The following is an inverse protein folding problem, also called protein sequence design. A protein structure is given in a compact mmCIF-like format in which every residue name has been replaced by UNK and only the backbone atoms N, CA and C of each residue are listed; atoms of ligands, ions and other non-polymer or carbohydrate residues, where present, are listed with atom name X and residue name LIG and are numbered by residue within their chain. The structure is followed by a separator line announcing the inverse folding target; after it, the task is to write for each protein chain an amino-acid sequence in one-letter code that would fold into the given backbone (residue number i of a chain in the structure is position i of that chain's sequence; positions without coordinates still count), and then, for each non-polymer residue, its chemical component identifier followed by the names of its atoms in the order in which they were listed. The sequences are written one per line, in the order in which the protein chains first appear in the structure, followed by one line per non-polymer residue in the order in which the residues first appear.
data_IF_561566594378
#
_entry.id   IF_561566594378
#
_cell.length_a   1.000
_cell.length_b   1.000
_cell.length_c   1.000
_cell.angle_alpha   90.00
_cell.angle_beta   90.00
_cell.angle_gamma   90.00
#
_symmetry.space_group_name_H-M   'P 1'
#
loop_
_entity.id
_entity.type
_entity.pdbx_description
1 polymer ?
#
# COMPACT_ATOMS: atom_id res chain seq x y z
N UNK A 1 -8.88 -26.16 -39.97
CA UNK A 1 -9.89 -25.55 -39.06
C UNK A 1 -10.18 -26.85 -38.24
N UNK A 2 -9.52 -27.45 -36.75
CA UNK A 2 -9.75 -28.61 -36.11
C UNK A 2 -11.13 -28.87 -35.61
N UNK A 3 -11.47 -30.06 -35.56
CA UNK A 3 -12.89 -30.29 -34.68
C UNK A 3 -13.45 -29.60 -34.02
N UNK A 4 -12.43 -29.38 -33.31
CA UNK A 4 -12.40 -28.38 -31.80
C UNK A 4 -12.83 -27.26 -31.84
N UNK A 5 -12.06 -26.37 -32.98
CA UNK A 5 -12.69 -24.64 -33.32
C UNK A 5 -14.10 -25.08 -33.70
N UNK A 6 -14.65 -25.69 -34.69
CA UNK A 6 -16.16 -25.91 -34.56
C UNK A 6 -17.23 -25.87 -33.88
N UNK A 7 -17.01 -27.36 -32.93
CA UNK A 7 -17.54 -27.48 -31.47
C UNK A 7 -17.49 -26.14 -30.86
N UNK A 8 -16.86 -25.43 -30.42
CA UNK A 8 -16.55 -23.85 -29.49
C UNK A 8 -17.55 -23.28 -30.13
N UNK A 9 -17.15 -22.80 -31.34
CA UNK A 9 -17.94 -21.93 -32.10
C UNK A 9 -19.55 -22.01 -32.16
N UNK A 10 -20.07 -23.42 -32.51
CA UNK A 10 -21.30 -23.84 -32.09
C UNK A 10 -22.10 -23.66 -30.65
N UNK A 11 -21.18 -23.97 -29.82
CA UNK A 11 -21.26 -23.76 -28.53
C UNK A 11 -21.53 -22.16 -27.98
N UNK A 12 -20.99 -21.50 -28.60
CA UNK A 12 -20.99 -20.38 -28.20
C UNK A 12 -22.10 -19.32 -29.05
N UNK A 13 -22.22 -19.66 -30.20
CA UNK A 13 -24.05 -19.48 -30.49
C UNK A 13 -25.42 -20.26 -30.12
N UNK A 14 -25.15 -21.40 -29.30
CA UNK A 14 -26.24 -22.01 -28.49
C UNK A 14 -26.02 -20.95 -27.37
N UNK A 15 -25.11 -20.97 -26.63
CA UNK A 15 -25.24 -20.28 -25.29
C UNK A 15 -25.46 -18.67 -25.70
N UNK A 16 -25.34 -17.73 -26.62
CA UNK A 16 -26.08 -16.52 -26.77
C UNK A 16 -27.48 -16.75 -27.01
N UNK A 17 -27.76 -17.70 -28.00
CA UNK A 17 -29.29 -17.74 -28.29
C UNK A 17 -30.25 -18.14 -26.86
N UNK A 18 -29.55 -18.91 -26.09
CA UNK A 18 -30.46 -19.48 -24.70
C UNK A 18 -30.19 -18.26 -23.88
N UNK A 19 -29.20 -17.24 -24.05
CA UNK A 19 -29.48 -15.94 -23.01
C UNK A 19 -30.24 -15.49 -23.59
N UNK A 20 -30.59 -15.01 -25.02
CA UNK A 20 -31.37 -14.06 -25.39
C UNK A 20 -32.98 -14.79 -25.37
N UNK A 21 -33.01 -15.93 -24.91
CA UNK A 21 -34.26 -16.63 -24.92
C UNK A 21 -34.32 -16.34 -23.53
N UNK A 22 -33.99 -15.93 -22.03
CA UNK A 22 -33.77 -15.42 -20.91
C UNK A 22 -34.48 -14.49 -20.43
N UNK A 23 -34.83 -13.42 -21.69
CA UNK A 23 -35.35 -12.26 -21.19
C UNK A 23 -37.32 -12.34 -21.71
N UNK A 24 -37.79 -13.49 -21.89
CA UNK A 24 -39.07 -13.20 -21.92
C UNK A 24 -39.91 -14.57 -21.14
N UNK A 25 -40.03 -14.90 -20.06
CA UNK A 25 -40.34 -15.77 -19.82
C UNK A 25 -42.23 -16.09 -19.22
N UNK A 26 -42.66 -15.49 -20.58
CA UNK A 26 -43.76 -15.01 -20.50
C UNK A 26 -44.75 -16.32 -21.52
N UNK A 27 -43.90 -16.96 -22.86
CA UNK A 27 -44.27 -17.60 -23.30
C UNK A 27 -44.13 -18.98 -24.25
N UNK A 28 -43.46 -19.84 -23.00
CA UNK A 28 -43.28 -21.48 -23.17
C UNK A 28 -44.34 -21.95 -22.92
N UNK A 29 -45.33 -21.65 -22.90
CA UNK A 29 -46.82 -22.80 -22.93
C UNK A 29 -46.98 -22.57 -24.55
N UNK A 30 -46.96 -21.90 -24.87
CA UNK A 30 -47.70 -21.76 -26.63
C UNK A 30 -47.09 -22.46 -27.52
N UNK A 31 -46.32 -23.01 -27.38
CA UNK A 31 -45.51 -23.96 -28.80
C UNK A 31 -45.18 -25.55 -28.40
N UNK A 32 -45.94 -26.15 -27.56
CA UNK A 32 -46.05 -27.57 -27.63
C UNK A 32 -47.19 -27.69 -28.37
N UNK A 33 -47.02 -27.46 -29.57
CA UNK A 33 -48.22 -28.40 -30.25
C UNK A 33 -48.31 -29.72 -29.99
N UNK A 34 -48.79 -30.46 -28.92
CA UNK A 34 -49.07 -31.73 -28.78
C UNK A 34 -50.35 -32.00 -29.85
N UNK A 35 -49.87 -33.04 -30.54
CA UNK A 35 -50.74 -33.87 -31.52
C UNK A 35 -51.47 -34.92 -30.55
N UNK A 36 -53.22 -34.67 -31.02
CA UNK A 36 -54.28 -35.38 -30.64
C UNK A 36 -53.59 -36.54 -30.81
N UNK A 37 -53.39 -37.50 -30.25
CA UNK A 37 -53.16 -39.20 -30.17
C UNK A 37 -51.64 -39.73 -29.84
N UNK A 38 -50.91 -38.89 -29.17
CA UNK A 38 -49.97 -39.32 -28.51
C UNK A 38 -50.24 -40.20 -26.97
N UNK A 39 -49.86 -41.70 -27.00
CA UNK A 39 -50.00 -42.13 -25.47
C UNK A 39 -49.26 -41.27 -24.26
N UNK A 40 -50.16 -41.61 -23.17
CA UNK A 40 -49.55 -40.65 -22.05
C UNK A 40 -47.92 -41.53 -21.80
N UNK A 41 -47.23 -43.02 -22.07
CA UNK A 41 -46.44 -43.14 -21.65
C UNK A 41 -45.48 -42.16 -22.46
N UNK A 42 -45.42 -42.17 -24.49
CA UNK A 42 -44.98 -41.32 -25.04
C UNK A 42 -44.25 -39.98 -24.34
N UNK A 43 -45.70 -39.54 -23.95
CA UNK A 43 -45.41 -37.97 -23.32
C UNK A 43 -44.35 -38.34 -22.40
N UNK A 44 -44.51 -39.08 -21.43
CA UNK A 44 -43.41 -39.10 -20.29
C UNK A 44 -42.54 -39.19 -20.83
N UNK A 45 -41.98 -40.85 -21.53
CA UNK A 45 -40.46 -40.83 -22.32
C UNK A 45 -39.50 -39.23 -22.87
N UNK A 46 -40.97 -38.79 -24.03
CA UNK A 46 -40.06 -37.08 -24.24
C UNK A 46 -39.60 -36.56 -23.14
N UNK A 47 -40.55 -36.05 -21.99
CA UNK A 47 -40.24 -35.14 -21.15
C UNK A 47 -39.07 -35.72 -20.28
N UNK A 48 -38.95 -37.05 -20.22
CA UNK A 48 -37.36 -37.73 -19.20
C UNK A 48 -36.54 -37.52 -20.36
N UNK A 49 -36.50 -38.11 -21.31
CA UNK A 49 -35.22 -37.73 -22.43
C UNK A 49 -34.79 -36.15 -22.47
N UNK A 50 -36.19 -35.59 -22.54
CA UNK A 50 -35.77 -33.26 -22.14
C UNK A 50 -34.59 -33.49 -20.86
N UNK A 51 -35.70 -33.85 -19.66
CA UNK A 51 -35.05 -33.68 -18.55
C UNK A 51 -33.69 -34.34 -18.53
N UNK A 52 -33.24 -35.33 -18.80
CA UNK A 52 -32.20 -36.24 -19.05
C UNK A 52 -31.05 -35.16 -20.00
N UNK A 53 -31.37 -35.03 -21.04
CA UNK A 53 -30.59 -34.27 -21.73
C UNK A 53 -30.30 -32.90 -21.33
N UNK A 54 -30.92 -31.88 -20.83
CA UNK A 54 -30.84 -30.84 -19.97
C UNK A 54 -29.90 -30.86 -18.75
N UNK A 55 -30.03 -32.16 -17.93
CA UNK A 55 -29.22 -32.80 -16.70
C UNK A 55 -27.54 -32.65 -16.98
N UNK A 56 -27.70 -33.57 -18.26
CA UNK A 56 -26.61 -34.00 -18.80
C UNK A 56 -25.77 -32.61 -19.44
N UNK A 57 -26.22 -32.02 -19.92
CA UNK A 57 -25.52 -30.39 -20.60
C UNK A 57 -25.00 -29.32 -19.55
N UNK A 58 -26.60 -29.12 -18.59
CA UNK A 58 -25.70 -28.87 -17.09
C UNK A 58 -24.52 -29.11 -16.62
N UNK A 59 -24.40 -30.46 -16.37
CA UNK A 59 -23.37 -30.93 -15.82
C UNK A 59 -22.38 -31.00 -16.38
N UNK A 60 -22.00 -31.19 -17.79
CA UNK A 60 -21.04 -31.23 -18.54
C UNK A 60 -20.73 -29.70 -18.31
N UNK A 61 -21.41 -28.64 -18.69
CA UNK A 61 -21.20 -27.38 -19.02
C UNK A 61 -20.69 -26.57 -17.41
N UNK A 62 -21.15 -27.13 -16.14
CA UNK A 62 -20.56 -27.17 -14.92
C UNK A 62 -19.58 -27.58 -14.64
N UNK A 63 -19.04 -28.78 -15.11
CA UNK A 63 -18.12 -29.15 -15.45
C UNK A 63 -16.82 -28.92 -15.79
N UNK A 64 -17.16 -28.31 -17.56
CA UNK A 64 -16.27 -27.41 -17.88
C UNK A 64 -15.65 -26.29 -17.61
N UNK A 65 -16.77 -25.70 -17.03
CA UNK A 65 -16.65 -24.26 -16.03
C UNK A 65 -16.10 -24.12 -15.13
N UNK A 66 -15.89 -25.37 -13.95
CA UNK A 66 -15.18 -25.82 -13.03
C UNK A 66 -13.99 -26.45 -13.40
N UNK A 67 -13.72 -26.43 -14.44
CA UNK A 67 -12.27 -27.58 -14.54
C UNK A 67 -11.62 -26.13 -15.44
N UNK A 68 -12.15 -24.80 -15.88
CA UNK A 68 -11.44 -24.19 -16.99
C UNK A 68 -10.72 -22.94 -15.57
N UNK A 69 -12.20 -22.88 -14.78
CA UNK A 69 -11.87 -22.12 -13.18
C UNK A 69 -10.21 -22.74 -12.08
N UNK A 70 -10.57 -23.89 -12.59
CA UNK A 70 -9.18 -25.36 -11.71
C UNK A 70 -8.33 -24.26 -12.37
N UNK A 71 -7.86 -24.68 -13.58
CA UNK A 71 -6.72 -24.32 -14.36
C UNK A 71 -6.80 -23.10 -13.99
N UNK A 72 -7.26 -22.43 -14.18
CA UNK A 72 -6.52 -20.86 -14.33
C UNK A 72 -5.86 -20.77 -13.05
N UNK A 73 -6.93 -21.32 -11.73
CA UNK A 73 -6.55 -20.83 -10.59
C UNK A 73 -5.11 -21.85 -10.19
N UNK A 74 -4.75 -22.79 -10.48
CA UNK A 74 -3.46 -23.53 -10.41
C UNK A 74 -2.47 -23.34 -11.56
N UNK A 75 -3.06 -22.32 -12.96
CA UNK A 75 -1.84 -21.09 -13.27
C UNK A 75 -1.29 -20.03 -12.47
N UNK A 76 -2.31 -19.22 -11.93
CA UNK A 76 -2.10 -18.35 -11.47
C UNK A 76 -1.52 -18.67 -10.00
N UNK A 77 -1.62 -19.72 -9.34
CA UNK A 77 -0.91 -20.11 -8.07
C UNK A 77 0.68 -20.58 -8.65
N UNK A 78 1.23 -21.01 -10.08
CA UNK A 78 2.10 -21.31 -10.00
C UNK A 78 3.12 -19.84 -10.49
N UNK A 79 2.49 -19.10 -11.17
CA UNK A 79 3.00 -17.68 -11.60
C UNK A 79 3.15 -16.73 -10.64
N UNK A 80 2.40 -17.05 -9.27
CA UNK A 80 2.63 -16.07 -8.09
C UNK A 80 3.95 -17.18 -7.27
N UNK A 81 4.39 -18.45 -7.38
CA UNK A 81 5.15 -19.30 -6.47
C UNK A 81 6.43 -18.76 -7.87
N UNK A 82 6.54 -18.42 -8.55
CA UNK A 82 7.76 -18.36 -9.59
C UNK A 82 8.32 -16.80 -9.35
N UNK A 83 7.24 -15.78 -9.91
CA UNK A 83 7.62 -14.15 -9.29
C UNK A 83 8.00 -14.36 -7.82
N UNK A 84 7.21 -14.91 -6.71
CA UNK A 84 8.11 -14.89 -5.18
C UNK A 84 9.89 -15.68 -5.46
N UNK A 85 9.74 -16.77 -5.67
CA UNK A 85 11.71 -17.27 -6.16
C UNK A 85 12.41 -16.49 -6.69
N UNK A 86 11.72 -15.93 -8.11
CA UNK A 86 12.45 -14.99 -8.35
C UNK A 86 13.09 -13.21 -7.72
N UNK A 87 12.11 -13.30 -6.82
CA UNK A 87 12.15 -11.72 -5.94
C UNK A 87 12.16 -11.59 -4.59
N UNK A 88 12.75 -13.24 -4.02
CA UNK A 88 12.85 -13.26 -2.67
C UNK A 88 13.90 -14.44 -2.70
N UNK A 89 13.99 -15.11 -3.83
CA UNK A 89 14.88 -16.32 -3.30
C UNK A 89 14.36 -17.68 -2.69
N UNK A 90 13.44 -17.29 -2.40
CA UNK A 90 12.39 -18.39 -1.37
C UNK A 90 11.16 -19.21 -2.41
N UNK A 91 10.47 -19.85 -2.51
CA UNK A 91 9.33 -20.13 -2.98
C UNK A 91 7.94 -20.28 -1.97
N UNK A 92 8.24 -19.97 -0.80
CA UNK A 92 7.08 -19.39 0.23
C UNK A 92 7.49 -18.25 0.97
N UNK A 93 6.85 -17.40 1.01
CA UNK A 93 7.32 -16.43 1.72
C UNK A 93 7.76 -16.94 3.44
N UNK A 94 6.83 -17.91 4.14
CA UNK A 94 6.99 -18.19 5.54
C UNK A 94 8.66 -18.77 5.61
N UNK A 95 8.87 -18.85 4.34
CA UNK A 95 10.97 -19.33 4.19
C UNK A 95 11.20 -17.88 4.75
N UNK A 96 11.08 -16.82 4.80
CA UNK A 96 11.28 -15.18 5.15
C UNK A 96 11.44 -14.81 6.49
N UNK A 97 12.00 -14.47 7.04
CA UNK A 97 11.92 -13.88 8.59
C UNK A 97 10.79 -12.82 8.63
N UNK A 98 9.78 -13.49 9.55
CA UNK A 98 8.92 -12.08 9.88
C UNK A 98 9.37 -10.88 10.86
N UNK A 99 9.03 -10.06 10.19
CA UNK A 99 9.68 -8.44 10.57
C UNK A 99 8.53 -7.98 11.58
N UNK A 100 8.05 -6.99 12.54
CA UNK A 100 6.83 -6.45 13.70
C UNK A 100 7.62 -5.41 13.51
N UNK A 101 6.62 -4.88 13.72
CA UNK A 101 6.74 -2.78 14.72
C UNK A 101 7.47 -3.13 15.61
N UNK A 102 7.98 -4.22 16.57
CA UNK A 102 8.96 -4.62 17.25
C UNK A 102 10.36 -4.28 17.26
N UNK A 103 10.56 -4.71 15.68
CA UNK A 103 12.22 -4.81 15.17
C UNK A 103 12.65 -3.40 14.46
N UNK A 104 11.68 -2.58 14.48
CA UNK A 104 11.91 -1.03 13.97
C UNK A 104 12.76 -0.34 14.91
N UNK A 105 13.77 -0.18 14.54
CA UNK A 105 14.91 0.77 15.47
C UNK A 105 15.30 1.85 14.81
N UNK A 106 15.80 3.30 14.88
CA UNK A 106 16.56 3.55 14.65
C UNK A 106 18.13 3.51 13.98
N UNK A 107 18.88 3.29 12.94
CA UNK A 107 20.32 3.11 12.74
C UNK A 107 21.34 4.04 13.54
N UNK A 108 21.75 3.43 14.88
CA UNK A 108 22.96 4.48 15.53
C UNK A 108 24.08 4.06 15.05
N UNK A 109 25.05 5.36 14.83
CA UNK A 109 26.53 5.28 13.91
C UNK A 109 27.55 4.46 14.82
N UNK A 110 28.21 4.16 14.51
CA UNK A 110 29.74 3.67 15.39
C UNK A 110 30.61 5.20 14.53
N UNK A 111 31.40 5.49 15.62
CA UNK A 111 32.12 6.62 15.54
C UNK A 111 33.40 6.65 15.19
N UNK A 112 34.03 6.85 13.86
CA UNK A 112 35.15 6.45 13.61
C UNK A 112 36.26 7.68 13.95
N UNK A 113 37.92 7.30 14.09
CA UNK A 113 38.53 7.86 14.90
C UNK A 113 38.88 9.48 14.54
N UNK A 114 38.25 9.43 13.08
CA UNK A 114 38.56 10.85 12.65
C UNK A 114 36.96 11.52 12.73
N UNK A 115 36.27 11.51 13.71
CA UNK A 115 34.78 11.76 13.98
C UNK A 115 34.11 11.29 12.83
N UNK A 116 34.15 10.61 11.31
CA UNK A 116 33.24 10.22 10.58
C UNK A 116 32.08 9.03 11.38
N UNK A 117 31.09 9.60 10.90
CA UNK A 117 29.34 8.56 11.57
C UNK A 117 29.46 7.18 10.21
N UNK A 118 30.06 6.05 10.93
CA UNK A 118 29.94 4.91 10.00
C UNK A 118 28.18 4.14 10.15
N UNK A 119 27.59 3.44 9.12
CA UNK A 119 26.33 3.39 8.99
C UNK A 119 26.85 1.74 8.08
N UNK A 120 25.59 0.88 8.53
CA UNK A 120 25.96 -0.49 7.76
C UNK A 120 24.10 -0.41 7.37
N UNK A 121 24.01 -0.60 5.87
CA UNK A 121 22.94 -0.53 5.81
C UNK A 121 22.55 -1.88 4.62
N UNK A 122 21.70 -2.78 5.03
CA UNK A 122 21.55 -4.21 4.03
C UNK A 122 20.28 -4.20 3.91
N UNK A 123 19.62 -4.25 1.94
CA UNK A 123 18.92 -4.47 1.39
C UNK A 123 18.34 -5.93 1.41
N UNK A 124 17.68 -6.50 1.69
CA UNK A 124 17.21 -8.21 1.95
C UNK A 124 15.64 -8.40 1.73
N UNK A 125 15.00 -9.27 1.52
CA UNK A 125 13.38 -10.40 1.50
C UNK A 125 13.65 -10.20 3.15
N UNK A 126 12.12 -9.69 3.54
CA UNK A 126 11.68 -10.27 4.50
C UNK A 126 9.66 -10.83 4.19
N UNK A 127 9.66 -11.06 5.48
CA UNK A 127 8.35 -11.04 5.82
C UNK A 127 7.11 -10.05 6.85
N UNK A 128 6.90 -8.78 5.82
CA UNK A 128 6.67 -7.68 6.78
C UNK A 128 5.03 -7.80 7.54
N UNK A 129 5.04 -7.89 8.66
CA UNK A 129 3.83 -7.59 9.00
C UNK A 129 3.20 -6.51 9.19
N UNK A 130 2.64 -5.53 8.47
CA UNK A 130 1.81 -4.38 8.61
C UNK A 130 0.44 -4.12 9.51
N UNK A 131 0.25 -4.89 9.60
CA UNK A 131 -0.79 -5.38 11.02
C UNK A 131 -0.82 -6.67 11.49
N UNK A 132 -1.43 -6.89 12.63
CA UNK A 132 -1.27 -7.96 14.11
C UNK A 132 -1.76 -9.27 12.91
N UNK A 133 -1.35 -10.25 12.91
CA UNK A 133 -1.44 -11.56 11.83
C UNK A 133 -1.21 -11.14 10.55
N UNK A 134 -1.26 -10.19 9.84
CA UNK A 134 -1.18 -10.04 8.55
C UNK A 134 -0.03 -9.08 8.27
N UNK A 135 0.94 -9.81 6.93
CA UNK A 135 1.56 -9.54 6.84
C UNK A 135 1.55 -9.79 4.80
N UNK A 136 2.79 -9.14 4.25
CA UNK A 136 3.18 -9.35 2.97
C UNK A 136 4.27 -9.07 2.70
N UNK A 137 5.26 -10.36 1.94
CA UNK A 137 6.66 -10.05 1.54
C UNK A 137 6.81 -8.92 1.31
N UNK A 138 8.06 -8.08 1.60
CA UNK A 138 8.86 -6.96 1.66
C UNK A 138 10.28 -6.91 1.02
N UNK A 139 10.55 -5.90 0.55
CA UNK A 139 12.59 -5.83 0.50
C UNK A 139 12.89 -4.31 1.52
N UNK A 140 13.50 -4.99 2.19
CA UNK A 140 13.43 -3.64 3.76
C UNK A 140 15.20 -3.89 3.58
N UNK A 141 15.21 -2.10 4.09
CA UNK A 141 16.57 -2.01 4.77
C UNK A 141 16.48 -2.62 5.87
N UNK A 142 17.88 -2.86 6.49
CA UNK A 142 17.64 -3.93 7.54
C UNK A 142 17.18 -4.64 7.93
N UNK A 143 16.01 -4.91 7.77
CA UNK A 143 15.24 -6.31 7.74
C UNK A 143 13.48 -5.26 8.46
N UNK A 144 13.48 -4.14 8.36
CA UNK A 144 12.34 -3.70 8.89
C UNK A 144 11.91 -2.48 7.37
N UNK A 145 11.04 -2.06 7.65
CA UNK A 145 9.65 -1.42 7.31
C UNK A 145 8.82 -0.27 7.93
N UNK A 146 9.65 1.14 7.78
CA UNK A 146 10.34 1.71 6.49
C UNK A 146 11.65 1.25 7.31
N UNK A 147 12.77 1.09 6.43
CA UNK A 147 13.87 1.40 6.88
C UNK A 147 14.80 2.18 7.98
N UNK A 148 15.30 1.67 8.65
CA UNK A 148 15.80 2.77 9.61
C UNK A 148 16.15 4.07 9.68
N UNK A 149 15.54 4.87 10.65
CA UNK A 149 15.61 6.27 10.49
C UNK A 149 16.97 6.17 10.83
N UNK A 150 17.98 7.35 9.84
CA UNK A 150 19.52 7.59 10.12
C UNK A 150 18.96 9.20 10.42
N UNK A 151 19.56 9.38 11.71
CA UNK A 151 20.28 11.00 12.10
C UNK A 151 21.44 11.32 12.22
N UNK A 152 21.57 12.67 11.75
CA UNK A 152 22.65 13.03 11.37
C UNK A 152 23.00 14.63 12.09
N UNK A 153 23.99 15.21 12.84
CA UNK A 153 23.98 16.79 12.50
C UNK A 153 24.79 17.57 10.95
N UNK A 154 23.82 18.72 10.51
CA UNK A 154 24.43 19.30 9.27
C UNK A 154 25.99 19.49 9.51
N UNK A 155 26.77 18.77 8.63
CA UNK A 155 28.15 18.72 8.64
C UNK A 155 28.65 17.90 9.03
N UNK A 156 28.24 16.62 9.11
CA UNK A 156 28.56 15.52 10.14
C UNK A 156 29.48 15.00 8.74
N UNK A 157 30.70 14.02 8.77
CA UNK A 157 31.05 13.18 7.85
C UNK A 157 30.18 12.00 8.15
N UNK A 158 29.99 10.89 6.58
CA UNK A 158 29.15 10.26 6.58
C UNK A 158 29.79 9.35 6.25
N UNK A 159 29.79 8.33 6.55
CA UNK A 159 30.09 6.77 5.89
C UNK A 159 29.12 5.43 5.76
N UNK A 160 28.66 4.94 4.38
CA UNK A 160 27.36 3.97 4.93
C UNK A 160 28.06 3.15 3.50
N UNK A 161 27.96 1.75 4.37
CA UNK A 161 28.41 0.68 4.23
C UNK A 161 27.49 -0.26 3.87
N UNK A 162 27.01 -0.28 2.24
CA UNK A 162 25.46 -0.65 1.41
C UNK A 162 25.71 -2.08 1.36
N UNK A 163 25.12 -3.07 1.79
CA UNK A 163 25.20 -4.50 1.66
C UNK A 163 23.86 -4.91 0.12
N UNK A 164 23.94 -5.49 -0.59
CA UNK A 164 22.86 -5.70 -1.23
C UNK A 164 22.72 -7.45 -1.33
N UNK A 165 21.78 -7.80 -0.26
CA UNK A 165 21.27 -9.23 -0.19
C UNK A 165 19.71 -9.35 -1.36
N UNK A 166 19.41 -8.71 -2.02
CA UNK A 166 18.30 -8.97 -2.93
C UNK A 166 18.80 -10.34 -4.15
N UNK A 167 17.81 -10.41 -4.54
CA UNK A 167 17.90 -10.94 -6.13
C UNK A 167 18.48 -10.08 -7.44
N UNK A 168 17.97 -9.04 -7.44
CA UNK A 168 18.46 -7.79 -8.25
C UNK A 168 19.24 -6.66 -8.01
N UNK A 169 20.05 -6.33 -9.01
CA UNK A 169 20.56 -4.69 -8.44
C UNK A 169 20.27 -4.25 -8.04
N UNK A 170 20.40 -3.17 -7.16
CA UNK A 170 19.87 -1.91 -6.72
C UNK A 170 20.86 -1.24 -6.50
N UNK A 171 20.51 0.08 -5.88
CA UNK A 171 21.49 1.49 -5.42
C UNK A 171 20.64 2.38 -3.98
N UNK A 172 21.37 3.13 -3.33
CA UNK A 172 20.39 3.91 -2.22
C UNK A 172 20.31 5.32 -2.91
N UNK A 173 19.39 6.15 -3.32
CA UNK A 173 19.18 7.53 -3.62
C UNK A 173 18.87 8.13 -2.07
N UNK A 174 19.81 9.01 -2.02
CA UNK A 174 19.68 10.35 -0.73
C UNK A 174 19.19 11.81 -1.04
N UNK A 175 18.18 11.75 -1.09
CA UNK A 175 16.82 11.98 -1.61
C UNK A 175 16.68 13.93 -0.89
N UNK A 176 17.63 14.76 -1.38
CA UNK A 176 17.30 16.01 -0.78
C UNK A 176 18.91 16.81 -0.16
N UNK A 177 19.52 15.57 -0.20
CA UNK A 177 20.91 15.58 0.32
C UNK A 177 21.59 16.74 -1.05
N UNK A 178 23.01 17.23 -0.89
CA UNK A 178 24.05 17.84 -1.49
C UNK A 178 25.00 17.27 -1.45
N UNK A 179 25.10 15.90 -2.29
CA UNK A 179 26.44 15.05 -2.45
C UNK A 179 27.32 14.91 -3.80
N UNK A 180 28.77 14.83 -3.49
CA UNK A 180 29.25 14.11 -4.49
C UNK A 180 28.65 13.34 -5.78
N UNK A 181 28.69 13.73 -6.72
CA UNK A 181 28.04 12.95 -7.88
C UNK A 181 28.29 11.36 -7.82
N UNK A 182 29.12 11.15 -7.42
CA UNK A 182 29.49 9.80 -7.24
C UNK A 182 28.75 9.06 -6.07
N UNK A 183 28.08 9.78 -5.22
CA UNK A 183 27.42 9.08 -4.13
C UNK A 183 26.00 9.37 -4.38
N UNK A 184 25.74 9.58 -5.40
CA UNK A 184 24.24 10.09 -5.62
C UNK A 184 23.20 8.74 -6.10
N UNK A 185 23.66 7.74 -6.10
CA UNK A 185 22.87 6.58 -6.17
C UNK A 185 22.15 6.22 -7.49
N UNK A 186 22.27 6.84 -8.33
CA UNK A 186 21.96 6.51 -9.83
C UNK A 186 22.50 5.39 -10.90
N UNK A 187 21.60 4.63 -10.93
CA UNK A 187 22.58 3.15 -11.53
C UNK A 187 22.76 3.66 -13.26
N UNK A 188 23.54 3.44 -13.79
CA UNK A 188 24.07 4.29 -14.94
C UNK A 188 24.52 5.31 -15.32
N UNK A 189 23.94 6.42 -14.53
CA UNK A 189 24.69 7.59 -14.25
C UNK A 189 24.88 7.96 -13.68
N UNK A 190 24.89 7.51 -11.94
CA UNK A 190 26.03 8.38 -10.98
C UNK A 190 26.88 7.60 -10.77
N UNK A 191 26.47 6.09 -10.53
CA UNK A 191 27.21 4.81 -10.28
C UNK A 191 27.01 3.71 -10.85
N UNK A 192 27.85 2.67 -10.71
CA UNK A 192 27.12 1.23 -11.23
C UNK A 192 26.33 0.64 -9.93
N UNK A 193 25.02 0.24 -10.24
CA UNK A 193 23.97 -0.69 -9.49
C UNK A 193 25.31 -1.91 -8.92
N UNK A 194 24.32 -1.91 -7.08
CA UNK A 194 25.48 -2.71 -6.47
C UNK A 194 24.34 -4.06 -6.83
N UNK A 195 25.42 -5.11 -7.64
CA UNK A 195 24.55 -6.30 -7.52
C UNK A 195 24.45 -7.67 -6.77
N UNK A 196 23.70 -8.50 -6.66
CA UNK A 196 23.58 -9.68 -5.75
C UNK A 196 24.35 -9.89 -4.77
N UNK A 197 25.16 -9.74 -3.55
CA UNK A 197 26.02 -10.33 -2.95
C UNK A 197 26.95 -9.38 -3.08
N UNK A 198 26.80 -7.99 -3.66
CA UNK A 198 27.73 -7.09 -3.57
C UNK A 198 27.65 -6.13 -2.40
N UNK A 199 29.16 -4.97 -2.15
CA UNK A 199 28.72 -3.75 -1.36
C UNK A 199 29.27 -3.17 -2.10
N UNK A 200 28.84 -1.37 -1.75
CA UNK A 200 29.23 -0.53 -1.95
C UNK A 200 29.50 0.69 -0.48
N UNK A 201 30.40 1.49 -1.04
CA UNK A 201 30.16 2.38 -0.17
C UNK A 201 30.04 3.89 0.05
N UNK A 202 29.06 4.39 0.26
CA UNK A 202 28.73 5.92 0.28
C UNK A 202 29.61 7.22 1.40
N UNK A 203 30.35 7.52 0.89
CA UNK A 203 30.76 8.57 1.23
C UNK A 203 30.75 10.29 1.23
N UNK A 204 29.98 11.04 2.08
CA UNK A 204 29.28 12.53 1.99
C UNK A 204 29.46 13.41 3.05
N UNK A 205 29.46 14.56 3.03
CA UNK A 205 28.71 15.33 4.00
C UNK A 205 27.54 15.61 4.21
N UNK A 206 26.57 15.63 5.51
CA UNK A 206 25.55 15.52 5.37
C UNK A 206 25.12 16.86 5.41
N UNK A 207 24.71 17.42 4.60
CA UNK A 207 23.94 18.85 4.20
C UNK A 207 23.09 18.96 2.46
N UNK A 208 21.87 19.64 2.87
CA UNK A 208 21.45 20.58 3.97
C UNK A 208 20.84 20.26 4.80
N UNK A 209 20.71 20.35 6.12
CA UNK A 209 20.01 20.09 7.20
C UNK A 209 18.54 20.07 6.73
N UNK A 210 17.60 19.36 7.28
CA UNK A 210 16.23 19.65 6.92
C UNK A 210 15.49 17.79 7.49
N UNK A 211 14.33 17.62 6.99
CA UNK A 211 13.81 16.13 6.79
C UNK A 211 14.19 15.89 5.52
N UNK A 212 14.89 14.74 5.47
CA UNK A 212 15.23 13.82 4.38
C UNK A 212 14.86 12.82 4.04
N UNK A 213 15.08 11.83 3.06
CA UNK A 213 14.98 10.24 3.19
C UNK A 213 16.15 9.76 2.29
N UNK A 214 16.00 8.41 2.28
CA UNK A 214 16.39 7.64 1.49
C UNK A 214 16.03 6.38 0.94
N UNK A 215 15.88 6.05 -0.60
CA UNK A 215 15.57 5.34 -1.14
C UNK A 215 15.94 4.49 -2.11
N UNK A 216 15.40 3.81 -2.40
CA UNK A 216 15.92 2.65 -3.62
C UNK A 216 16.24 3.28 -5.16
N UNK A 217 17.05 3.04 -5.94
CA UNK A 217 17.33 3.32 -7.55
C UNK A 217 17.23 1.91 -7.96
N UNK A 218 15.91 1.80 -8.70
CA UNK A 218 16.40 0.43 -9.60
C UNK A 218 17.09 0.97 -11.00
N UNK A 219 17.45 -0.16 -11.75
CA UNK A 219 17.83 -0.08 -12.49
C UNK A 219 17.47 0.54 -13.91
N UNK A 220 16.15 0.85 -13.88
CA UNK A 220 15.33 2.00 -14.95
C UNK A 220 13.90 2.36 -13.91
N UNK A 221 13.81 3.07 -14.40
CA UNK A 221 11.78 3.54 -13.59
C UNK A 221 11.01 2.80 -13.57
N UNK A 222 10.66 1.90 -13.89
CA UNK A 222 9.38 0.79 -13.76
C UNK A 222 10.01 -0.20 -12.75
N UNK A 223 11.55 -0.48 -12.35
CA UNK A 223 11.94 -1.39 -11.89
C UNK A 223 12.25 -0.31 -10.75
N UNK A 224 12.80 0.88 -10.20
CA UNK A 224 12.67 1.60 -8.98
C UNK A 224 11.43 1.96 -8.37
N UNK A 225 10.34 1.68 -9.50
CA UNK A 225 8.79 1.96 -8.80
C UNK A 225 8.46 0.59 -7.90
N UNK A 226 8.81 -0.55 -8.83
CA UNK A 226 8.49 -1.74 -8.05
C UNK A 226 8.92 -2.06 -6.61
N UNK A 227 10.55 -1.90 -6.60
CA UNK A 227 11.69 -1.57 -5.58
C UNK A 227 10.90 -0.74 -4.13
N UNK A 228 10.19 0.81 -4.44
CA UNK A 228 9.89 1.51 -3.56
C UNK A 228 8.48 0.66 -3.41
N UNK A 229 7.76 0.25 -4.06
CA UNK A 229 6.43 -0.46 -3.61
C UNK A 229 6.50 -2.28 -3.40
N UNK A 230 8.24 -2.13 -2.59
CA UNK A 230 8.19 -3.41 -2.24
C UNK A 230 8.98 -3.36 -0.48
N UNK A 231 9.09 -1.53 -0.58
CA UNK A 231 9.17 -1.02 0.89
C UNK A 231 10.80 -0.55 1.41
N UNK A 232 11.60 -0.37 -0.18
CA UNK A 232 12.59 0.30 0.16
C UNK A 232 13.29 1.54 0.40
N UNK A 233 12.39 2.52 1.33
CA UNK A 233 12.51 3.74 1.85
C UNK A 233 12.68 4.11 3.02
N UNK A 234 13.71 5.08 3.80
CA UNK A 234 13.71 5.33 5.34
C UNK A 234 13.90 6.99 5.40
N UNK A 235 13.99 7.20 6.45
CA UNK A 235 14.00 8.63 6.52
C UNK A 235 15.33 9.26 7.04
N UNK A 236 16.11 10.08 6.95
CA UNK A 236 17.32 10.72 6.84
C UNK A 236 17.14 12.14 7.59
N UNK A 237 17.48 12.18 8.60
CA UNK A 237 17.23 13.83 9.21
C UNK A 237 18.57 14.43 9.66
N UNK A 238 18.60 15.78 8.99
CA UNK A 238 19.65 16.40 9.44
C UNK A 238 18.53 17.63 9.99
N UNK A 239 19.69 17.29 11.45
CA UNK A 239 19.46 18.18 12.31
C UNK A 239 20.48 19.80 11.89
N UNK A 240 19.62 20.62 12.17
CA UNK A 240 20.85 21.80 11.92
C UNK A 240 21.66 21.82 13.18
N UNK A 241 22.95 23.08 12.75
CA UNK A 241 23.51 23.23 13.97
C UNK A 241 22.88 24.10 14.66
N UNK A 242 23.12 23.61 16.22
CA UNK A 242 22.53 24.29 17.29
C UNK A 242 20.68 24.01 17.27
N UNK A 243 20.31 23.32 16.92
CA UNK A 243 19.07 22.48 16.60
C UNK A 243 18.40 22.22 18.09
N UNK A 244 17.33 23.17 18.33
CA UNK A 244 16.34 22.88 19.70
C UNK A 244 15.10 22.50 19.29
N UNK A 245 15.63 21.37 19.69
CA UNK A 245 14.24 20.39 20.06
C UNK A 245 13.29 20.55 20.44
N UNK A 246 12.02 20.59 20.10
CA UNK A 246 10.70 20.94 20.33
C UNK A 246 10.51 19.19 21.63
N UNK A 247 9.23 19.81 22.40
CA UNK A 247 9.11 18.88 23.23
C UNK A 247 8.77 17.60 23.29
N UNK A 248 8.40 17.36 21.67
CA UNK A 248 7.91 15.95 20.99
C UNK A 248 8.08 16.09 19.83
N UNK A 249 8.94 15.41 19.11
CA UNK A 249 9.32 15.34 17.27
C UNK A 249 9.20 14.17 17.21
N UNK A 250 8.43 13.71 16.38
CA UNK A 250 7.35 12.05 15.82
C UNK A 250 8.14 12.72 13.71
N UNK A 251 8.63 11.16 13.43
CA UNK A 251 9.02 10.63 11.96
C UNK A 251 7.59 10.29 11.39
N UNK A 252 6.96 10.41 10.38
CA UNK A 252 6.02 9.76 9.73
C UNK A 252 6.90 9.47 8.51
N UNK A 253 6.49 8.57 8.04
CA UNK A 253 7.09 7.62 6.77
C UNK A 253 5.53 7.41 6.35
N UNK A 254 4.73 7.87 5.30
CA UNK A 254 4.28 7.57 4.72
C UNK A 254 4.36 7.13 3.34
N UNK A 255 3.69 5.62 3.13
CA UNK A 255 3.57 4.44 1.62
C UNK A 255 2.31 4.17 1.35
N UNK A 256 2.50 3.58 0.15
CA UNK A 256 1.69 2.89 -0.64
C UNK A 256 1.65 1.26 -1.09
N UNK A 257 0.59 0.59 -1.07
CA UNK A 257 1.07 -1.08 -1.23
C UNK A 257 0.13 -1.72 -2.21
N UNK A 258 0.56 -2.58 -2.93
CA UNK A 258 -0.24 -3.51 -3.66
C UNK A 258 -0.74 -4.71 -3.09
N UNK A 259 -1.53 -5.02 -2.10
CA UNK A 259 -1.35 -6.12 -0.96
C UNK A 259 -2.18 -7.15 -2.08
N UNK A 260 -1.91 -8.33 -2.16
CA UNK A 260 -2.11 -9.29 -2.63
C UNK A 260 -3.10 -10.36 -1.49
N UNK A 261 -3.64 -11.76 -1.58
CA UNK A 261 -3.92 -12.44 -0.77
C UNK A 261 -3.04 -12.81 0.13
N UNK A 262 -3.03 -13.57 1.08
CA UNK A 262 -2.08 -14.35 2.24
C UNK A 262 -0.91 -12.81 2.23
N UNK A 263 0.20 -13.83 2.30
CA UNK A 263 1.53 -13.28 2.33
C UNK A 263 2.41 -12.25 0.91
N UNK A 264 1.45 -12.32 -0.02
CA UNK A 264 2.20 -11.31 -1.17
C UNK A 264 1.68 -10.53 -1.42
N UNK A 265 2.51 -9.82 -1.87
CA UNK A 265 2.51 -8.05 -2.19
C UNK A 265 2.70 -8.67 -3.61
N UNK A 266 1.58 -7.80 -4.67
CA UNK A 266 1.18 -8.04 -6.11
C UNK A 266 2.27 -7.15 -7.25
N UNK A 267 3.10 -6.04 -5.75
CA UNK A 267 3.99 -5.53 -6.91
C UNK A 267 5.26 -6.66 -7.30
N UNK A 268 5.01 -7.51 -6.63
CA UNK A 268 5.67 -8.89 -7.72
C UNK A 268 5.42 -9.35 -8.83
N UNK A 269 4.01 -8.97 -9.16
CA UNK A 269 3.46 -9.34 -10.56
C UNK A 269 3.59 -8.45 -11.57
N UNK A 270 3.61 -7.13 -11.20
CA UNK A 270 4.32 -6.32 -12.09
C UNK A 270 6.09 -6.62 -13.07
N UNK A 271 6.75 -7.04 -12.26
CA UNK A 271 8.20 -7.97 -12.60
C UNK A 271 8.44 -8.44 -14.10
N UNK A 272 7.45 -8.59 -14.65
CA UNK A 272 7.47 -8.97 -15.99
C UNK A 272 7.87 -8.40 -16.83
N UNK A 273 8.99 -8.40 -17.37
CA UNK A 273 9.52 -7.47 -18.41
C UNK A 273 9.00 -8.00 -19.21
N UNK A 274 8.62 -9.21 -19.73
CA UNK A 274 8.29 -9.07 -21.29
C UNK A 274 7.86 -8.76 -22.07
N UNK A 275 7.19 -7.54 -21.80
CA UNK A 275 6.18 -6.83 -22.81
C UNK A 275 6.38 -5.49 -22.96
N UNK A 276 7.29 -4.89 -22.80
CA UNK A 276 7.51 -3.18 -22.94
C UNK A 276 6.49 -2.33 -22.49
N UNK A 277 5.70 -2.86 -21.78
CA UNK A 277 4.63 -1.65 -21.13
C UNK A 277 5.00 -1.46 -20.07
N UNK A 278 5.09 0.29 -20.00
CA UNK A 278 4.61 0.62 -18.64
C UNK A 278 3.71 0.66 -17.79
N UNK A 279 3.20 -0.91 -17.50
CA UNK A 279 1.92 -1.04 -16.65
C UNK A 279 2.26 -0.79 -14.85
N UNK A 280 2.24 0.60 -14.72
CA UNK A 280 2.22 0.92 -13.48
C UNK A 280 1.31 0.28 -12.80
N UNK A 281 0.78 -0.23 -11.64
CA UNK A 281 -0.72 -0.96 -11.43
C UNK A 281 -1.24 0.01 -10.25
N UNK A 282 -1.36 1.38 -10.01
CA UNK A 282 -1.39 2.13 -9.52
C UNK A 282 -2.56 2.23 -8.51
N UNK A 283 -3.31 0.80 -8.59
CA UNK A 283 -4.52 0.31 -7.91
C UNK A 283 -4.07 -0.08 -6.12
N UNK A 284 -3.29 0.42 -5.64
CA UNK A 284 -2.82 0.56 -4.65
C UNK A 284 -4.27 0.19 -3.17
N UNK A 285 -4.03 -0.56 -2.87
CA UNK A 285 -5.05 -0.58 -1.60
C UNK A 285 -4.77 -1.27 -0.29
N UNK A 286 -3.62 -0.85 0.14
CA UNK A 286 -2.84 -0.73 1.86
C UNK A 286 -2.29 0.18 1.85
N UNK A 287 -2.53 1.21 2.69
CA UNK A 287 -1.53 2.46 3.11
C UNK A 287 -1.15 2.34 4.60
N UNK A 288 -0.22 3.06 4.60
CA UNK A 288 0.56 2.97 5.96
C UNK A 288 1.64 4.09 6.63
N UNK A 289 1.00 4.40 8.11
CA UNK A 289 2.15 5.08 8.65
C UNK A 289 3.03 4.45 9.07
N UNK A 290 4.50 4.45 8.81
CA UNK A 290 5.53 4.22 9.61
C UNK A 290 5.74 2.47 9.41
N UNK A 291 5.35 2.25 8.31
CA UNK A 291 5.26 0.40 8.37
C UNK A 291 4.10 -0.16 8.95
N UNK A 292 3.04 0.60 9.25
CA UNK A 292 1.86 -0.03 10.08
C UNK A 292 0.63 0.48 9.27
N UNK A 293 -0.56 -0.07 9.24
CA UNK A 293 -1.51 0.05 9.46
C UNK A 293 -2.70 0.11 10.23
N UNK A 294 -3.87 1.15 10.70
CA UNK A 294 -4.76 1.26 11.74
C UNK A 294 -5.00 -0.30 11.66
N UNK A 295 -5.90 -0.90 12.92
CA UNK A 295 -5.69 -0.35 13.88
C UNK A 295 -4.08 -0.18 14.76
N UNK A 296 -3.12 -0.88 14.20
CA UNK A 296 -2.16 -1.05 15.16
C UNK A 296 -0.86 -0.69 14.57
N UNK A 297 -0.83 1.30 14.27
CA UNK A 297 0.22 2.31 13.98
C UNK A 297 -0.20 2.52 15.62
N UNK A 298 1.24 3.06 15.90
CA UNK A 298 1.32 3.58 17.13
C UNK A 298 0.90 4.88 16.83
N UNK A 299 0.12 5.49 18.27
CA UNK A 299 -0.11 6.71 18.85
C UNK A 299 0.85 7.72 18.79
N UNK A 300 0.64 8.82 18.71
CA UNK A 300 1.75 9.98 18.72
C UNK A 300 0.93 10.66 20.37
N UNK A 301 2.03 10.86 20.69
CA UNK A 301 1.34 10.80 22.16
C UNK A 301 2.03 12.57 22.76
N UNK A 302 1.36 12.88 23.50
CA UNK A 302 1.44 14.54 24.04
C UNK A 302 0.98 15.17 25.04
N UNK A 303 1.46 15.95 25.66
CA UNK A 303 0.76 16.22 27.14
C UNK A 303 0.43 17.82 26.79
N UNK A 304 -0.56 18.37 27.59
CA UNK A 304 -1.23 19.67 27.15
C UNK A 304 0.18 20.81 27.80
N UNK A 305 0.65 21.42 26.96
CA UNK A 305 1.68 22.43 26.31
C UNK A 305 2.41 22.31 25.66
N UNK A 306 2.86 20.89 24.54
CA UNK A 306 4.13 20.45 24.55
C UNK A 306 4.31 21.01 23.29
N UNK A 307 5.16 21.56 22.78
CA UNK A 307 5.68 21.96 21.95
C UNK A 307 5.65 20.79 21.11
N UNK A 308 4.94 20.57 19.41
CA UNK A 308 5.45 19.06 18.71
C UNK A 308 5.58 19.34 17.65
N UNK A 309 6.41 18.91 16.87
CA UNK A 309 6.85 18.68 15.79
C UNK A 309 6.35 17.22 14.78
N UNK A 310 5.88 17.09 13.69
CA UNK A 310 5.47 16.43 12.85
C UNK A 310 5.77 16.50 11.12
N UNK A 311 7.43 15.44 11.50
CA UNK A 311 8.16 15.20 9.97
C UNK A 311 7.44 14.26 9.20
N UNK A 312 6.86 14.78 8.13
CA UNK A 312 6.33 13.99 7.39
C UNK A 312 6.84 13.73 6.30
N UNK A 313 6.89 12.29 5.62
CA UNK A 313 7.23 12.09 4.20
C UNK A 313 6.40 11.10 3.75
N UNK A 314 6.54 11.54 2.40
CA UNK A 314 5.64 10.64 1.61
C UNK A 314 6.90 9.57 0.43
N UNK A 315 7.18 8.62 0.79
CA UNK A 315 8.18 7.60 0.28
C UNK A 315 7.34 6.56 -0.56
N UNK A 316 5.59 7.28 -0.54
CA UNK A 316 4.78 6.27 -1.90
C UNK A 316 5.67 6.60 -3.25
N UNK A 317 5.00 5.62 -4.00
CA UNK A 317 5.49 5.70 -5.46
C UNK A 317 5.23 6.53 -6.24
N UNK A 318 4.06 6.79 -6.09
CA UNK A 318 2.83 7.59 -6.86
C UNK A 318 1.52 8.21 -6.50
N UNK A 319 1.25 8.16 -5.06
CA UNK A 319 0.31 8.49 -4.66
C UNK A 319 0.31 9.51 -3.27
N UNK A 320 -0.70 10.81 -3.60
CA UNK A 320 -0.33 12.23 -2.77
C UNK A 320 -1.47 11.77 -1.86
N UNK A 321 -1.42 12.30 -0.57
CA UNK A 321 -1.65 11.88 0.65
C UNK A 321 -1.94 13.30 1.29
N UNK A 322 -3.12 14.01 1.59
CA UNK A 322 -3.31 14.99 2.46
C UNK A 322 -3.72 14.79 3.81
N UNK A 323 -3.24 14.58 4.65
CA UNK A 323 -2.66 14.43 5.90
C UNK A 323 -3.42 15.83 6.70
N UNK A 324 -4.84 14.96 7.32
CA UNK A 324 -5.53 15.70 7.97
C UNK A 324 -5.14 15.66 9.65
N UNK A 325 -5.01 16.64 10.68
CA UNK A 325 -4.96 16.39 12.53
C UNK A 325 -6.40 17.25 12.62
N UNK A 326 -6.67 15.88 13.38
CA UNK A 326 -7.90 16.74 14.23
C UNK A 326 -7.71 17.27 15.52
N UNK A 327 -8.97 18.08 16.23
CA UNK A 327 -8.16 18.70 17.14
C UNK A 327 -8.01 20.15 17.54
N UNK A 328 -6.89 20.46 16.28
CA UNK A 328 -5.92 21.75 16.75
C UNK A 328 -5.51 22.18 15.32
N UNK A 329 -5.53 22.91 15.00
CA UNK A 329 -4.47 23.72 13.60
C UNK A 329 -3.23 23.42 13.96
N UNK A 330 -2.15 23.56 12.80
CA UNK A 330 -0.81 22.96 12.69
C UNK A 330 -0.15 24.59 11.98
N UNK A 331 1.14 24.76 11.84
CA UNK A 331 1.89 25.64 10.83
C UNK A 331 2.92 24.34 10.40
N UNK A 332 2.99 25.30 8.81
CA UNK A 332 3.62 24.57 8.13
C UNK A 332 5.04 25.20 8.35
N UNK A 333 6.08 24.58 8.66
CA UNK A 333 7.05 25.00 9.17
C UNK A 333 8.83 25.17 8.24
N UNK A 334 8.51 23.85 7.34
CA UNK A 334 9.88 23.44 6.63
C UNK A 334 8.74 22.47 4.99
N UNK A 335 9.48 22.75 4.20
CA UNK A 335 8.95 22.09 2.58
C UNK A 335 10.17 21.32 2.25
N UNK A 336 10.13 20.32 2.02
CA UNK A 336 11.27 19.25 1.43
C UNK A 336 12.60 19.60 2.21
N UNK A 337 12.40 19.88 3.52
CA UNK A 337 13.16 19.66 4.46
C UNK A 337 14.10 21.20 4.41
N UNK A 338 13.71 22.45 4.06
CA UNK A 338 13.81 23.55 3.76
C UNK A 338 12.93 24.22 4.78
N UNK A 339 13.41 25.19 5.89
CA UNK A 339 12.32 26.09 6.88
C UNK A 339 11.92 27.07 5.71
N UNK A 340 10.52 27.34 6.01
CA UNK A 340 9.50 28.15 5.26
C UNK A 340 9.80 29.40 6.44
N UNK A 341 9.88 30.75 5.93
CA UNK A 341 10.06 32.04 6.54
C UNK A 341 9.02 32.29 7.77
N UNK A 342 9.09 32.58 8.87
CA UNK A 342 7.91 32.85 9.71
C UNK A 342 6.44 33.69 8.92
N UNK A 343 6.93 34.61 7.93
CA UNK A 343 5.90 35.62 7.82
C UNK A 343 5.44 34.79 6.59
N UNK A 344 5.81 33.73 6.29
CA UNK A 344 4.72 32.82 4.88
C UNK A 344 4.49 31.44 5.39
N UNK A 345 4.97 31.02 6.72
CA UNK A 345 4.41 29.83 7.28
C UNK A 345 2.73 29.73 7.60
N UNK A 346 2.12 28.82 6.91
CA UNK A 346 1.04 28.99 6.65
C UNK A 346 0.32 27.85 7.52
N UNK A 347 -1.15 28.56 8.57
CA UNK A 347 -1.57 27.90 9.64
C UNK A 347 -2.68 26.79 8.49
N UNK A 348 -2.86 25.50 9.09
CA UNK A 348 -3.70 24.26 8.19
C UNK A 348 -4.00 23.61 9.40
N UNK A 349 -5.18 23.13 8.45
CA UNK A 349 -5.12 21.32 9.67
C UNK A 349 -5.53 20.60 8.69
N UNK A 350 -5.32 20.59 7.08
CA UNK A 350 -4.96 19.55 6.25
C UNK A 350 -3.80 19.82 5.60
N UNK A 351 -2.33 18.78 5.29
CA UNK A 351 -1.70 19.44 4.12
C UNK A 351 -0.91 18.28 3.29
N UNK A 352 -1.28 18.53 1.61
CA UNK A 352 -1.50 17.39 0.89
C UNK A 352 0.40 17.47 1.00
N UNK A 353 0.81 16.07 0.91
CA UNK A 353 2.45 15.47 0.58
C UNK A 353 2.58 15.10 -0.47
N UNK A 354 2.85 15.43 -1.59
CA UNK A 354 2.77 14.60 -2.66
C UNK A 354 4.21 13.94 -2.66
N UNK A 355 4.54 12.50 -3.92
CA UNK A 355 5.19 11.32 -3.47
C UNK A 355 6.82 12.37 -3.55
N UNK A 356 7.71 11.68 -2.72
CA UNK A 356 8.75 12.19 -2.85
C UNK A 356 8.92 13.68 -1.84
N UNK A 357 8.20 14.43 -1.59
CA UNK A 357 7.97 15.84 -1.02
C UNK A 357 7.78 15.21 0.48
N UNK A 358 8.92 16.10 1.53
CA UNK A 358 8.20 16.32 2.97
C UNK A 358 7.91 17.72 2.98
N UNK A 359 7.17 17.64 4.47
CA UNK A 359 6.68 18.62 5.28
C UNK A 359 6.96 18.19 6.90
N UNK A 360 7.36 19.73 7.20
CA UNK A 360 7.63 19.79 8.65
C UNK A 360 6.27 20.46 9.65
N UNK A 361 5.47 20.13 10.30
CA UNK A 361 4.02 20.43 10.60
C UNK A 361 4.67 20.51 12.30
N UNK A 362 4.22 21.70 12.64
CA UNK A 362 4.49 22.26 14.23
C UNK A 362 2.92 22.62 14.73
N UNK A 363 2.69 22.56 16.30
CA UNK A 363 1.59 23.46 16.62
C UNK A 363 2.16 22.95 18.33
N UNK A 364 1.10 23.57 19.56
CA UNK A 364 1.08 23.35 20.92
C UNK A 364 -0.03 22.47 20.61
N UNK A 365 0.43 21.77 21.92
CA UNK A 365 -0.77 20.70 22.49
C UNK A 365 -1.75 21.41 23.33
N UNK A 366 -2.78 22.23 22.94
CA UNK A 366 -3.56 22.91 24.11
C UNK A 366 -5.06 22.23 24.54
N UNK A 367 -5.83 21.40 23.03
CA UNK A 367 -6.58 20.91 23.18
C UNK A 367 -6.89 19.31 23.69
N UNK A 368 -6.37 19.33 24.71
CA UNK A 368 -6.48 17.67 25.37
C UNK A 368 -7.67 16.85 24.77
N UNK A 369 -7.84 16.00 24.30
CA UNK A 369 -8.39 15.05 23.54
C UNK A 369 -7.37 13.46 23.18
N UNK A 370 -8.55 12.46 22.63
CA UNK A 370 -7.71 11.70 21.31
C UNK A 370 -7.91 12.01 19.96
N UNK A 371 -7.32 12.58 19.37
CA UNK A 371 -7.08 12.86 17.79
C UNK A 371 -7.12 11.81 16.83
N UNK A 372 -7.46 11.85 15.85
CA UNK A 372 -7.49 11.13 14.50
C UNK A 372 -6.48 12.20 13.78
N UNK A 373 -5.08 11.46 13.52
CA UNK A 373 -4.38 12.10 12.44
C UNK A 373 -4.33 10.86 11.29
N UNK A 374 -5.05 11.26 10.04
CA UNK A 374 -4.85 10.31 8.80
C UNK A 374 -5.30 11.19 7.14
N UNK A 375 -5.08 10.32 6.50
CA UNK A 375 -5.21 11.05 4.90
C UNK A 375 -6.48 10.74 5.04
N UNK A 376 -7.05 12.23 4.13
CA UNK A 376 -8.48 12.49 3.80
C UNK A 376 -8.81 12.12 2.57
N UNK A 377 -7.86 11.22 1.82
CA UNK A 377 -8.52 10.07 0.94
C UNK A 377 -9.48 9.11 1.60
N UNK A 378 -10.41 9.10 2.07
CA UNK A 378 -11.43 8.26 2.74
C UNK A 378 -10.69 6.79 2.26
N UNK A 379 -10.27 6.65 1.52
CA UNK A 379 -10.10 4.87 1.09
C UNK A 379 -9.14 4.82 1.55
N UNK A 380 -8.04 5.64 1.59
CA UNK A 380 -6.39 5.42 2.38
C UNK A 380 -6.68 5.37 3.45
N UNK A 381 -7.85 6.01 4.11
CA UNK A 381 -7.68 6.56 5.47
C UNK A 381 -8.34 4.85 6.10
N UNK A 382 -9.12 4.60 5.24
CA UNK A 382 -9.52 2.91 4.94
C UNK A 382 -9.09 1.81 5.35
N UNK A 383 -7.93 2.12 4.40
CA UNK A 383 -7.14 0.82 4.41
C UNK A 383 -5.80 1.10 5.23
N UNK A 384 -5.97 2.21 6.13
CA UNK A 384 -4.96 1.97 6.84
C UNK A 384 -4.10 2.62 7.76
N UNK A 385 -3.99 3.80 6.80
CA UNK A 385 -3.85 5.20 6.88
C UNK A 385 -3.84 5.97 7.68
N UNK A 386 -4.30 6.03 9.16
CA UNK A 386 -4.41 6.60 10.26
C UNK A 386 -3.79 6.01 11.82
N UNK A 387 -3.66 7.18 12.52
CA UNK A 387 -3.10 6.79 13.80
C UNK A 387 -3.95 7.78 14.59
N UNK A 388 -4.00 8.17 15.85
CA UNK A 388 -4.25 8.53 16.60
C UNK A 388 -3.06 9.78 17.72
N UNK A 389 -3.58 11.23 17.34
CA UNK A 389 -2.64 12.08 18.53
C UNK A 389 -3.44 11.83 19.80
N UNK A 390 -2.77 11.52 21.31
CA UNK A 390 -3.07 10.87 22.08
C UNK A 390 -2.88 11.72 23.14
N UNK A 391 -3.41 12.75 24.01
CA UNK A 391 -3.15 13.37 25.44
C UNK A 391 -3.20 12.34 26.60
N UNK A 392 -1.45 12.25 27.09
CA UNK A 392 -1.26 11.69 27.96
C UNK A 392 -2.04 12.27 29.56
N UNK A 393 -2.91 10.32 29.80
CA UNK A 393 -3.97 10.94 30.83
C UNK A 393 -5.17 11.23 30.66
N UNK A 394 -5.30 11.49 29.27
CA UNK A 394 -6.77 11.54 28.79
C UNK A 394 -7.38 10.95 29.10
N UNK A 395 -8.76 10.73 29.40
CA UNK A 395 -9.84 8.97 29.44
C UNK A 395 -11.12 10.09 28.83
N UNK A 396 -11.44 9.15 27.74
CA UNK A 396 -12.68 9.78 26.81
C UNK A 396 -13.72 9.79 27.71
N UNK A 397 -14.36 10.54 27.65
CA UNK A 397 -16.06 10.50 28.65
C UNK A 397 -16.81 9.02 27.47
N UNK A 398 -17.13 8.10 28.16
CA UNK A 398 -18.67 7.23 27.78
C UNK A 398 -18.92 7.49 26.45
N UNK A 399 -18.79 6.98 25.66
CA UNK A 399 -20.24 7.61 24.75
C UNK A 399 -21.27 7.90 24.97
N UNK A 400 -22.18 8.85 25.39
CA UNK A 400 -23.63 8.83 25.20
C UNK A 400 -24.19 8.66 24.49
N UNK A 401 -25.17 7.40 24.23
CA UNK A 401 -26.04 7.16 22.99
C UNK A 401 -26.72 8.32 22.64
N UNK A 402 -26.76 8.81 21.17
CA UNK A 402 -27.14 9.65 20.79
C UNK A 402 -29.15 9.41 21.22
N UNK A 403 -29.78 10.70 21.68
CA UNK A 403 -30.54 10.83 22.35
C UNK A 403 -31.61 10.85 21.02
N UNK A 404 -32.52 9.90 20.50
CA UNK A 404 -33.89 9.82 20.04
C UNK A 404 -34.54 10.72 19.70
N UNK A 405 -34.78 11.90 18.81
CA UNK A 405 -35.61 12.72 19.31
C UNK A 405 -37.28 12.04 19.91
N UNK A 406 -37.44 12.26 20.73
CA UNK A 406 -38.94 12.27 21.64
C UNK A 406 -39.94 12.25 20.52
N UNK A 407 -40.43 11.90 20.55
CA UNK A 407 -41.57 11.44 19.09
C UNK A 407 -41.92 12.96 19.06
N UNK A 408 -42.08 13.58 17.31
CA UNK A 408 -43.08 14.75 16.88
C UNK A 408 -44.12 13.92 16.36
N UNK A 409 -45.39 13.93 17.59
CA UNK A 409 -46.74 13.04 16.75
C UNK A 409 -47.16 14.19 16.03
N UNK A 410 -47.28 14.64 14.89
CA UNK A 410 -48.27 15.07 14.22
C UNK A 410 -47.47 15.64 12.77
N UNK A 411 -47.92 14.85 12.49
CA UNK A 411 -48.13 15.13 10.51
C UNK A 411 -49.46 15.90 10.80
N UNK A 412 -50.20 17.08 10.23
CA UNK A 412 -50.96 17.75 10.00
C UNK A 412 -51.27 17.52 8.66
N UNK A 413 -52.68 16.44 9.06
CA UNK A 413 -53.60 15.88 7.83
C UNK A 413 -53.46 16.83 6.95
N UNK A 414 -53.31 16.91 5.49
CA UNK A 414 -53.66 17.12 4.35
C UNK A 414 -54.50 17.45 3.87
N UNK A 415 -56.00 18.32 3.31
CA UNK A 415 -56.99 18.50 3.16
C UNK A 415 -57.03 17.69 1.83
N UNK A 416 -57.82 16.70 1.13
CA UNK A 416 -57.83 15.92 0.03
C UNK A 416 -57.92 16.45 -0.81
N UNK A 417 -57.40 16.01 -2.06
CA UNK A 417 -57.53 16.09 -3.80
C UNK A 417 -58.18 14.97 -4.22
N UNK A 418 -59.48 14.62 -4.06
CA UNK A 418 -60.12 14.10 -4.82
C UNK A 418 -60.31 14.47 -6.30
N UNK A 419 -59.94 13.99 -7.47
CA UNK A 419 -60.40 13.38 -8.50
C UNK A 419 -59.17 13.21 -9.19
#
# INVERSE_FOLDING_TARGET
MSVRQKLVSMSKMCYNRIYMLKLNTNDFTKHIRIRRGMSKKVILVVISSMLLVTAVSFGVTWWYHSSEQSNSLKQSAKTMQDALQTMTGVKNADQLPLKTAADQKPLVPTIAQDGTKQFTLTAEPIRWEYQKGKSIVAWAFNGQVPGPEIRVTEGDKVRITFTNKLPRPTTIHWHGLDLPNSMDGVPGVTQAAVKPGETFTYEFTATPAGTRFYHTHGSGVADEAQQSDMGLSGAFIVEPKGYVKPDKEYTVVLDDWLKGEGSFNNAVLGMDQTNGGMSMNMNYNLFTMNGLAYPDTTPLTVKKGDKVRIRIINASASTSHPMHLHGQQFKIVAIDGNPVPVAAQLTRNVVTVNPGETYDIEFTATNEGIWAFHCHELHHSAAGMMTLLKYDGYIAPMPTPPVSPAGSSSQPSMPGMNM
#
